data_IF_665883608830
#
_entry.id   IF_665883608830
#
_cell.length_a   1.000
_cell.length_b   1.000
_cell.length_c   1.000
_cell.angle_alpha   90.00
_cell.angle_beta   90.00
_cell.angle_gamma   90.00
#
_symmetry.space_group_name_H-M   'P 1'
#
loop_
_entity.id
_entity.type
_entity.pdbx_description
1 polymer ?
#
# COMPACT_ATOMS: atom_id res chain seq x y z
N UNK A 1 -2.86 4.07 -3.97
CA UNK A 1 -1.47 4.59 -3.47
C UNK A 1 -2.09 5.16 -2.26
N UNK A 2 -1.78 4.57 -0.92
CA UNK A 2 -1.98 5.02 0.04
C UNK A 2 -0.99 4.59 1.22
N UNK A 3 -1.12 4.77 2.77
CA UNK A 3 -0.05 5.00 3.50
C UNK A 3 -1.35 3.65 4.73
N UNK A 4 -0.27 2.37 5.46
CA UNK A 4 -0.53 1.80 6.36
C UNK A 4 0.04 1.88 6.85
N UNK A 5 -0.33 1.68 8.54
CA UNK A 5 0.53 1.25 9.25
C UNK A 5 0.59 0.42 10.25
N UNK A 6 1.28 -0.88 9.91
CA UNK A 6 1.92 -2.27 10.59
C UNK A 6 1.04 -2.50 11.90
N UNK A 7 0.20 -3.57 12.35
CA UNK A 7 -0.23 -3.48 13.49
C UNK A 7 0.27 -4.71 14.18
N UNK A 8 0.34 -5.93 13.36
CA UNK A 8 1.10 -7.33 13.74
C UNK A 8 1.23 -7.68 12.19
N UNK A 9 2.43 -8.45 12.71
CA UNK A 9 2.59 -9.66 11.35
C UNK A 9 1.75 -11.00 11.66
N UNK A 10 1.29 -11.54 10.77
CA UNK A 10 0.49 -12.85 10.94
C UNK A 10 1.24 -14.05 10.57
N UNK A 11 2.41 -13.87 9.89
CA UNK A 11 3.37 -14.90 9.21
C UNK A 11 3.18 -14.69 7.56
N UNK A 12 4.28 -15.52 6.77
CA UNK A 12 4.08 -15.85 5.60
C UNK A 12 4.09 -14.83 4.86
N UNK A 13 4.46 -13.48 5.08
CA UNK A 13 4.40 -12.01 4.39
C UNK A 13 2.98 -11.56 4.60
N UNK A 14 2.01 -11.83 5.73
CA UNK A 14 0.71 -11.04 5.69
C UNK A 14 0.56 -10.85 7.16
N UNK A 15 0.00 -9.39 6.86
CA UNK A 15 -0.15 -8.63 7.89
C UNK A 15 -1.18 -7.93 8.23
N UNK A 16 -1.85 -7.44 8.97
CA UNK A 16 -3.12 -6.68 9.71
C UNK A 16 -2.03 -5.33 9.96
N UNK A 17 -3.01 -4.19 9.30
CA UNK A 17 -2.87 -3.25 8.92
C UNK A 17 -3.99 -2.05 9.32
N UNK A 18 -3.53 -0.68 9.71
CA UNK A 18 -4.39 0.12 9.76
C UNK A 18 -4.07 1.04 8.23
N UNK A 19 -4.94 1.48 7.48
CA UNK A 19 -4.92 2.07 6.34
C UNK A 19 -5.16 3.72 7.00
N UNK A 20 -4.26 4.77 7.31
CA UNK A 20 -4.43 5.61 7.57
C UNK A 20 -5.13 6.98 6.28
N UNK A 21 -5.86 7.43 6.31
CA UNK A 21 -6.17 8.18 5.43
C UNK A 21 -6.02 9.87 5.80
N UNK A 22 -5.46 10.55 4.59
CA UNK A 22 -5.38 11.65 4.89
C UNK A 22 -6.56 12.61 5.50
N UNK A 23 -7.09 12.52 6.23
CA UNK A 23 -8.07 13.34 7.12
C UNK A 23 -7.99 14.71 8.15
N UNK A 24 -6.51 15.46 7.79
CA UNK A 24 -5.79 16.32 8.69
C UNK A 24 -6.86 17.53 8.71
N UNK A 25 -6.78 17.80 7.34
CA UNK A 25 -7.81 18.73 6.55
C UNK A 25 -9.14 18.96 7.06
N UNK A 26 -9.62 17.95 7.02
CA UNK A 26 -11.20 17.82 7.36
C UNK A 26 -11.31 17.73 8.90
N UNK A 27 -10.58 17.46 9.91
CA UNK A 27 -10.10 17.31 11.21
C UNK A 27 -10.08 18.90 11.47
N UNK A 28 -8.98 19.55 10.99
CA UNK A 28 -8.98 21.32 11.04
C UNK A 28 -9.79 22.03 10.65
N UNK A 29 -10.85 21.71 9.57
CA UNK A 29 -11.70 22.19 9.38
C UNK A 29 -13.12 22.46 10.31
N UNK A 30 -12.98 21.25 10.68
CA UNK A 30 -14.28 20.55 11.66
C UNK A 30 -13.96 21.78 13.13
N UNK A 31 -12.92 21.45 13.47
CA UNK A 31 -12.43 22.06 14.73
C UNK A 31 -12.29 24.09 15.02
N UNK A 32 -12.00 24.70 13.32
CA UNK A 32 -12.42 25.84 13.44
C UNK A 32 -13.66 25.80 13.29
N UNK A 33 -14.31 25.11 12.64
CA UNK A 33 -16.00 25.71 12.76
C UNK A 33 -16.44 25.48 14.16
N UNK A 34 -16.07 24.46 14.57
CA UNK A 34 -16.97 24.13 15.97
C UNK A 34 -16.08 25.42 17.14
N UNK A 35 -14.89 25.86 16.37
CA UNK A 35 -14.49 27.04 17.06
C UNK A 35 -15.20 28.68 17.01
N UNK A 36 -15.51 28.24 15.60
CA UNK A 36 -16.50 29.88 15.08
C UNK A 36 -17.69 30.13 15.91
N UNK A 37 -18.65 28.45 16.03
CA UNK A 37 -19.57 28.56 16.84
C UNK A 37 -19.74 29.05 18.29
N UNK A 38 -18.60 28.48 18.99
CA UNK A 38 -18.37 28.70 20.64
C UNK A 38 -18.22 30.40 20.50
N UNK A 39 -17.47 31.15 19.82
CA UNK A 39 -17.67 32.60 19.79
C UNK A 39 -18.97 33.50 19.25
N UNK A 40 -20.03 32.93 17.79
CA UNK A 40 -20.97 33.25 17.71
C UNK A 40 -22.58 32.87 18.17
N UNK A 41 -22.27 31.87 19.06
CA UNK A 41 -23.85 31.42 19.82
C UNK A 41 -22.88 32.38 21.08
N UNK A 42 -22.43 32.94 22.12
CA UNK A 42 -22.66 34.17 22.73
C UNK A 42 -22.31 35.12 22.52
N UNK A 43 -22.30 35.65 21.38
CA UNK A 43 -22.54 36.93 20.61
C UNK A 43 -23.48 36.78 20.02
N UNK A 44 -24.50 36.31 19.40
CA UNK A 44 -26.06 35.98 18.84
C UNK A 44 -26.59 36.22 20.43
N UNK A 45 -26.98 35.54 21.58
CA UNK A 45 -27.15 36.01 22.94
C UNK A 45 -27.20 37.57 23.59
N UNK A 46 -25.83 37.97 23.05
CA UNK A 46 -25.81 39.22 23.83
C UNK A 46 -26.57 40.14 22.37
N UNK A 47 -26.45 39.99 21.31
CA UNK A 47 -27.03 40.78 19.97
C UNK A 47 -28.66 40.12 20.84
N UNK A 48 -28.97 39.60 20.96
CA UNK A 48 -30.72 39.37 21.32
C UNK A 48 -30.94 40.28 22.62
N UNK A 49 -29.97 40.09 23.70
CA UNK A 49 -30.49 40.80 24.98
C UNK A 49 -30.04 42.19 24.43
N UNK A 50 -29.05 43.04 23.80
CA UNK A 50 -29.54 44.29 22.91
C UNK A 50 -30.68 44.97 22.16
N UNK A 51 -31.03 43.62 21.16
CA UNK A 51 -32.32 44.32 20.56
C UNK A 51 -33.46 44.09 21.54
N UNK A 52 -33.57 43.45 22.43
CA UNK A 52 -34.88 43.67 23.38
C UNK A 52 -34.73 45.15 24.17
N UNK A 53 -33.83 45.56 24.96
CA UNK A 53 -33.42 46.96 24.97
C UNK A 53 -33.62 47.80 24.32
N UNK A 54 -33.07 47.85 22.99
CA UNK A 54 -33.12 49.00 21.76
C UNK A 54 -34.84 48.77 21.42
N UNK A 55 -34.94 47.69 20.95
CA UNK A 55 -36.63 48.06 21.17
C UNK A 55 -37.69 48.73 22.35
N UNK A 56 -37.50 47.89 23.44
CA UNK A 56 -38.26 48.74 24.38
C UNK A 56 -37.51 50.68 24.53
N UNK A 57 -36.45 50.68 24.09
CA UNK A 57 -36.18 52.00 24.14
C UNK A 57 -36.68 52.55 23.15
N UNK A 58 -36.74 51.77 21.36
CA UNK A 58 -37.59 52.40 20.74
C UNK A 58 -39.11 53.11 21.08
N UNK A 59 -39.52 51.94 21.73
CA UNK A 59 -41.10 52.02 21.64
C UNK A 59 -41.27 53.53 23.03
N UNK A 60 -40.43 53.69 24.00
CA UNK A 60 -40.84 54.61 24.65
C UNK A 60 -40.20 55.91 24.46
N UNK A 61 -39.37 55.79 23.20
CA UNK A 61 -39.40 57.43 22.66
C UNK A 61 -40.68 57.37 21.52
N UNK A 62 -41.32 56.57 21.13
CA UNK A 62 -42.04 56.90 20.35
C UNK A 62 -43.69 57.02 21.20
N UNK A 63 -43.79 57.05 22.25
CA UNK A 63 -44.78 57.44 23.30
C UNK A 63 -44.40 58.96 23.81
N UNK A 64 -43.10 58.93 24.16
CA UNK A 64 -42.80 60.51 24.32
C UNK A 64 -42.96 61.67 23.20
N UNK A 65 -42.74 61.51 22.05
CA UNK A 65 -42.82 61.46 20.76
C UNK A 65 -44.84 62.24 20.91
N UNK A 66 -45.09 60.83 20.68
CA UNK A 66 -46.78 61.05 21.11
C UNK A 66 -47.37 62.16 21.95
N UNK A 67 -46.81 62.04 23.45
CA UNK A 67 -46.94 63.25 24.46
C UNK A 67 -46.79 64.76 24.16
N UNK A 68 -45.88 64.53 23.65
CA UNK A 68 -45.25 65.72 22.80
C UNK A 68 -46.49 66.21 21.64
N UNK A 69 -46.72 65.50 20.65
CA UNK A 69 -47.88 65.85 19.69
C UNK A 69 -48.88 66.30 20.33
N UNK A 70 -49.51 65.79 21.32
CA UNK A 70 -50.90 65.56 22.27
C UNK A 70 -50.44 67.06 23.27
N UNK A 71 -49.37 67.21 23.24
CA UNK A 71 -48.93 69.28 24.25
C UNK A 71 -49.02 69.93 23.20
N UNK A 72 -49.08 69.90 21.94
CA UNK A 72 -48.43 71.12 20.76
C UNK A 72 -47.76 71.38 21.00
N UNK A 73 -46.54 70.90 21.90
CA UNK A 73 -45.34 71.85 22.09
C UNK A 73 -44.27 71.91 20.92
N UNK A 74 -43.98 72.39 20.03
CA UNK A 74 -43.11 72.47 18.86
C UNK A 74 -41.62 71.88 18.95
N UNK A 75 -40.75 72.51 20.41
CA UNK A 75 -39.34 71.96 20.26
C UNK A 75 -39.42 70.84 21.54
N UNK A 76 -40.43 70.24 22.17
CA UNK A 76 -40.98 68.81 22.39
C UNK A 76 -40.47 67.98 21.12
N UNK A 77 -41.72 67.96 20.35
CA UNK A 77 -41.84 67.19 19.14
C UNK A 77 -40.54 67.37 18.66
N UNK A 78 -40.05 68.71 18.63
CA UNK A 78 -38.24 68.20 17.58
C UNK A 78 -37.46 67.49 18.15
N UNK A 79 -37.00 67.54 19.50
CA UNK A 79 -36.79 66.70 20.18
C UNK A 79 -36.81 65.10 20.77
N UNK A 80 -38.09 64.97 20.49
CA UNK A 80 -38.54 63.44 20.62
C UNK A 80 -38.49 62.97 19.23
N UNK A 81 -39.05 63.63 18.11
CA UNK A 81 -39.06 62.80 16.79
C UNK A 81 -37.13 62.43 16.03
N UNK A 82 -36.03 63.72 16.94
CA UNK A 82 -34.40 63.24 17.11
C UNK A 82 -34.30 62.19 17.81
N UNK A 83 -35.00 62.06 18.96
CA UNK A 83 -34.78 60.54 19.88
C UNK A 83 -35.05 59.34 19.00
N UNK A 84 -36.39 59.32 18.77
CA UNK A 84 -37.03 58.70 17.78
C UNK A 84 -36.41 57.97 16.88
N UNK A 85 -35.66 58.71 15.93
CA UNK A 85 -35.08 58.50 14.83
C UNK A 85 -33.13 57.65 15.49
N UNK A 86 -32.86 58.28 16.11
CA UNK A 86 -31.65 58.25 17.12
C UNK A 86 -32.03 56.33 17.77
N UNK A 87 -32.96 56.22 18.25
CA UNK A 87 -33.27 55.03 18.38
C UNK A 87 -33.70 53.89 17.54
N UNK A 88 -34.58 54.22 16.80
CA UNK A 88 -34.55 53.62 15.47
C UNK A 88 -33.56 52.95 14.51
N UNK A 89 -32.29 54.07 14.61
CA UNK A 89 -31.31 53.48 13.96
C UNK A 89 -30.71 52.94 14.35
N UNK A 90 -30.13 52.48 16.00
CA UNK A 90 -30.13 52.10 16.37
C UNK A 90 -30.43 50.67 16.83
N UNK A 91 -31.80 50.33 17.01
CA UNK A 91 -32.30 48.89 16.76
C UNK A 91 -31.89 48.30 15.25
N UNK A 92 -32.06 49.15 14.37
CA UNK A 92 -31.69 48.78 12.96
C UNK A 92 -30.30 47.88 12.75
N UNK A 93 -29.58 48.98 13.40
CA UNK A 93 -28.23 48.44 13.05
C UNK A 93 -28.02 46.73 14.07
N UNK A 94 -28.40 46.70 15.25
CA UNK A 94 -28.14 45.87 16.21
C UNK A 94 -29.11 44.46 15.41
N UNK A 95 -30.31 45.08 14.88
CA UNK A 95 -30.98 43.98 14.06
C UNK A 95 -30.07 43.21 13.32
N UNK A 96 -29.56 44.08 12.10
CA UNK A 96 -28.67 43.76 11.02
C UNK A 96 -27.52 42.71 11.58
N UNK A 97 -27.09 42.99 12.01
CA UNK A 97 -25.97 42.11 13.06
C UNK A 97 -26.45 41.14 13.49
N UNK A 98 -27.69 40.87 14.54
CA UNK A 98 -28.41 39.51 15.11
C UNK A 98 -27.99 38.63 13.68
N UNK A 99 -29.09 39.54 12.77
CA UNK A 99 -29.53 38.30 11.63
C UNK A 99 -28.48 37.83 10.46
N UNK A 100 -27.22 38.94 10.56
CA UNK A 100 -25.86 38.37 10.13
C UNK A 100 -24.91 37.18 10.86
N UNK A 101 -25.11 37.35 12.14
CA UNK A 101 -24.75 36.41 13.11
C UNK A 101 -26.03 35.26 13.36
N UNK A 102 -26.36 35.28 13.24
CA UNK A 102 -27.55 33.94 12.95
C UNK A 102 -27.32 32.89 11.59
N UNK A 103 -27.12 34.29 10.45
CA UNK A 103 -26.60 33.43 8.93
C UNK A 103 -25.42 32.75 9.15
N UNK A 104 -24.00 33.07 9.80
CA UNK A 104 -23.30 32.65 9.66
C UNK A 104 -23.42 31.56 10.96
N UNK A 105 -23.62 31.43 11.72
CA UNK A 105 -24.03 30.15 12.39
C UNK A 105 -24.52 29.06 11.75
N UNK A 106 -25.64 29.52 11.15
CA UNK A 106 -26.90 28.33 9.90
C UNK A 106 -25.44 27.97 9.02
N UNK A 107 -24.80 28.84 8.30
CA UNK A 107 -23.59 27.94 7.62
C UNK A 107 -22.55 27.35 7.75
N UNK A 108 -22.34 27.78 9.59
CA UNK A 108 -21.25 26.89 9.83
C UNK A 108 -21.86 25.77 9.98
N UNK A 109 -22.89 25.56 11.15
CA UNK A 109 -23.64 24.55 11.16
C UNK A 109 -24.13 23.61 10.36
N UNK A 110 -24.39 23.77 8.92
CA UNK A 110 -24.61 23.15 7.62
C UNK A 110 -23.41 22.43 6.74
N UNK A 111 -22.31 23.45 7.05
CA UNK A 111 -21.12 23.12 6.93
C UNK A 111 -20.79 21.82 7.57
N UNK A 112 -20.39 21.86 9.20
CA UNK A 112 -20.72 20.62 9.96
C UNK A 112 -21.22 19.50 9.78
N UNK A 113 -22.28 19.41 9.44
CA UNK A 113 -23.42 18.51 8.78
C UNK A 113 -22.76 18.18 7.94
N UNK A 114 -22.72 18.97 6.63
CA UNK A 114 -22.21 18.44 5.20
C UNK A 114 -20.90 17.88 5.39
N UNK A 115 -19.58 17.73 5.98
CA UNK A 115 -18.65 17.37 6.46
C UNK A 115 -19.09 15.69 7.30
N UNK A 116 -19.84 16.05 8.21
CA UNK A 116 -20.24 14.80 8.80
C UNK A 116 -19.10 14.47 9.74
N UNK A 117 -19.33 13.16 9.89
CA UNK A 117 -18.35 12.42 10.92
C UNK A 117 -16.69 12.62 10.01
N UNK A 118 -15.53 12.75 11.22
CA UNK A 118 -14.56 12.10 9.99
C UNK A 118 -14.25 10.71 9.75
N UNK A 119 -13.93 10.47 8.40
CA UNK A 119 -13.71 8.83 8.30
C UNK A 119 -12.90 8.50 9.08
N UNK A 120 -13.12 6.94 9.66
CA UNK A 120 -11.87 6.23 10.63
C UNK A 120 -11.09 5.76 9.78
N UNK A 121 -10.23 5.47 10.13
CA UNK A 121 -9.08 4.15 9.70
C UNK A 121 -9.37 3.10 9.47
N UNK A 122 -9.41 2.13 8.98
CA UNK A 122 -9.97 0.99 8.60
C UNK A 122 -8.75 -0.02 9.14
N UNK A 123 -9.02 -0.93 9.87
CA UNK A 123 -8.23 -2.35 9.57
C UNK A 123 -8.40 -3.11 9.16
N UNK A 124 -7.29 -3.40 8.11
CA UNK A 124 -7.49 -4.85 7.30
C UNK A 124 -6.41 -5.41 7.49
N UNK A 125 -6.44 -6.85 6.76
CA UNK A 125 -5.71 -7.74 6.35
C UNK A 125 -5.15 -7.46 5.01
N UNK A 126 -3.78 -7.14 5.05
CA UNK A 126 -3.08 -7.49 3.40
C UNK A 126 -2.01 -8.61 3.39
N UNK A 127 -1.35 -8.94 2.20
CA UNK A 127 -0.03 -9.55 1.87
C UNK A 127 0.55 -8.66 1.78
N UNK A 128 1.76 -8.55 1.86
CA UNK A 128 2.87 -7.87 1.32
C UNK A 128 3.71 -8.62 -0.08
N UNK A 129 4.07 -7.84 -0.62
CA UNK A 129 3.93 -8.47 -2.73
C UNK A 129 5.07 -9.18 -2.61
N UNK A 130 5.95 -8.96 -1.10
CA UNK A 130 7.01 -10.05 -1.17
C UNK A 130 6.87 -10.63 -0.08
N UNK A 131 7.72 -12.01 0.07
CA UNK A 131 7.75 -12.95 1.56
C UNK A 131 8.72 -12.23 2.68
N UNK A 132 8.79 -10.77 2.34
CA UNK A 132 9.00 -10.14 3.87
C UNK A 132 8.30 -9.95 5.35
N UNK A 133 8.69 -10.59 6.38
CA UNK A 133 8.23 -11.24 7.24
C UNK A 133 8.52 -10.55 8.41
N UNK A 134 9.30 -9.16 8.20
CA UNK A 134 10.02 -8.25 9.10
C UNK A 134 9.20 -6.94 8.87
N UNK A 135 8.28 -6.46 8.51
CA UNK A 135 7.88 -5.68 8.51
C UNK A 135 7.15 -4.70 9.59
N UNK A 136 7.55 -3.32 9.44
CA UNK A 136 7.24 -2.73 10.72
C UNK A 136 6.69 -1.00 10.85
N UNK A 137 6.11 -0.83 11.58
CA UNK A 137 5.75 0.98 11.35
C UNK A 137 5.12 1.63 10.18
N UNK A 138 5.31 2.46 9.23
CA UNK A 138 4.56 3.27 8.02
C UNK A 138 4.91 2.49 6.98
N UNK A 139 4.27 1.72 6.15
CA UNK A 139 4.39 1.28 5.18
C UNK A 139 3.46 1.91 3.71
N UNK A 140 4.25 2.17 2.37
CA UNK A 140 3.28 2.05 1.04
C UNK A 140 2.25 1.13 0.36
N UNK A 141 1.48 1.28 0.82
CA UNK A 141 -0.03 0.55 0.29
C UNK A 141 -0.51 0.65 -0.96
N UNK A 142 -0.85 -0.73 -2.30
CA UNK A 142 -1.01 -0.12 -3.72
C UNK A 142 -2.81 -0.75 -3.59
N UNK A 143 -3.22 -0.31 -4.27
CA UNK A 143 -4.61 0.18 -4.81
C UNK A 143 -4.56 0.08 -6.04
N UNK A 144 -4.74 -1.10 -6.32
CA UNK A 144 -4.53 -1.12 -8.39
C UNK A 144 -6.25 -0.75 -8.78
N UNK A 145 -5.86 -0.02 -9.74
CA UNK A 145 -6.87 0.37 -10.82
C UNK A 145 -7.15 1.89 -10.33
N UNK A 146 -6.97 2.01 -8.87
CA UNK A 146 -7.27 3.91 -8.22
C UNK A 146 -9.05 3.41 -7.60
N UNK A 147 -9.22 1.89 -7.67
CA UNK A 147 -10.59 1.64 -7.38
C UNK A 147 -10.55 1.41 -5.72
N UNK A 148 -11.71 2.00 -4.91
CA UNK A 148 -12.22 2.14 -3.90
C UNK A 148 -12.54 0.82 -3.26
N UNK A 149 -12.13 0.15 -2.11
CA UNK A 149 -12.29 -1.36 -2.08
C UNK A 149 -12.08 -2.50 -2.39
N UNK A 150 -10.64 -2.42 -3.45
CA UNK A 150 -9.96 -3.36 -3.77
C UNK A 150 -9.06 -3.46 -2.74
N UNK A 151 -8.61 -4.61 -2.48
CA UNK A 151 -7.45 -5.31 -1.36
C UNK A 151 -6.31 -4.32 -1.56
N UNK A 152 -5.92 -3.57 -0.53
CA UNK A 152 -5.11 -3.54 -0.30
C UNK A 152 -3.71 -4.21 -0.15
N UNK A 153 -1.95 -4.04 -1.23
CA UNK A 153 -1.22 -4.95 -1.15
C UNK A 153 -0.32 -3.84 -0.87
N UNK A 154 0.96 -4.71 0.73
CA UNK A 154 1.80 -3.64 1.05
C UNK A 154 3.25 -3.63 -0.10
N UNK A 155 3.51 -2.83 -0.54
CA UNK A 155 4.67 -2.76 -1.44
C UNK A 155 5.65 -4.08 -1.00
N UNK A 156 6.70 -4.26 -1.69
CA UNK A 156 7.89 -5.17 -1.69
C UNK A 156 8.66 -5.13 -0.19
N UNK A 157 8.67 -6.23 0.35
CA UNK A 157 9.69 -5.21 1.95
C UNK A 157 10.99 -5.46 1.59
N UNK A 158 11.91 -6.51 0.84
CA UNK A 158 12.43 -6.53 0.39
C UNK A 158 13.84 -4.80 -0.02
N UNK A 159 14.96 -5.26 0.32
CA UNK A 159 15.51 -3.73 0.69
C UNK A 159 14.99 -2.84 1.15
N UNK A 160 14.08 -3.26 2.23
CA UNK A 160 13.57 -1.95 2.47
C UNK A 160 12.35 -0.90 1.74
N UNK A 161 12.11 -1.67 0.88
CA UNK A 161 11.28 -0.50 -0.02
C UNK A 161 9.78 0.31 0.57
N UNK A 162 9.15 -1.43 0.74
CA UNK A 162 8.57 -1.13 2.11
C UNK A 162 7.99 0.04 2.60
N UNK A 163 8.78 0.88 2.89
CA UNK A 163 8.68 1.91 4.14
C UNK A 163 8.25 2.86 3.25
N UNK A 164 7.32 3.69 3.80
CA UNK A 164 6.14 4.62 3.38
C UNK A 164 7.12 5.78 3.32
N UNK A 165 6.76 5.97 1.44
CA UNK A 165 7.44 7.56 0.85
C UNK A 165 6.18 8.53 0.25
N UNK A 166 6.38 9.22 1.09
CA UNK A 166 5.59 10.66 0.93
C UNK A 166 5.05 10.59 -0.75
N UNK A 167 6.27 10.91 -1.11
CA UNK A 167 6.22 11.56 -2.51
C UNK A 167 6.31 10.39 -3.34
N UNK A 168 6.59 9.13 -3.50
CA UNK A 168 5.71 7.86 -4.13
C UNK A 168 5.06 7.54 -4.02
N UNK A 169 4.81 7.44 -2.78
CA UNK A 169 3.19 6.76 -2.17
C UNK A 169 1.55 7.42 -2.21
N UNK A 170 1.92 8.91 -1.54
CA UNK A 170 0.97 9.40 -1.14
C UNK A 170 -0.24 8.84 -0.56
N UNK A 171 -0.86 9.79 0.11
CA UNK A 171 -1.84 8.81 0.98
C UNK A 171 -3.47 9.49 0.46
N UNK A 172 -4.30 7.96 0.96
CA UNK A 172 -5.73 7.87 0.61
C UNK A 172 -6.38 8.88 1.28
N UNK A 173 -7.01 9.77 0.32
CA UNK A 173 -7.92 11.13 0.65
C UNK A 173 -9.50 11.00 0.55
N UNK A 174 -10.38 10.38 1.96
CA UNK A 174 -11.69 10.23 1.32
C UNK A 174 -12.10 11.73 0.85
N UNK A 175 -13.12 11.56 0.06
CA UNK A 175 -13.89 12.70 -1.28
C UNK A 175 -14.23 14.08 0.14
N UNK A 176 -15.16 13.85 1.10
CA UNK A 176 -15.17 14.30 2.24
C UNK A 176 -14.16 15.60 2.98
N UNK A 177 -13.20 14.25 2.72
CA UNK A 177 -11.61 15.63 3.36
C UNK A 177 -11.09 16.75 2.04
N UNK A 178 -11.73 16.72 0.66
CA UNK A 178 -12.02 17.31 -0.24
C UNK A 178 -12.41 18.74 -0.74
N UNK A 179 -12.01 19.78 -0.64
CA UNK A 179 -12.68 20.63 -0.97
C UNK A 179 -13.67 20.43 -2.33
N UNK A 180 -14.78 21.36 -2.62
CA UNK A 180 -15.56 20.50 -3.57
C UNK A 180 -14.95 20.87 -5.48
N UNK A 181 -13.71 21.36 -5.24
CA UNK A 181 -13.09 21.75 -6.85
C UNK A 181 -12.20 21.01 -7.09
N UNK A 182 -11.18 20.14 -5.85
CA UNK A 182 -10.53 19.24 -5.86
C UNK A 182 -11.04 17.85 -6.05
N UNK A 183 -12.19 17.77 -5.09
CA UNK A 183 -12.90 16.52 -5.67
C UNK A 183 -13.10 16.12 -6.72
N UNK A 184 -13.86 17.49 -7.34
CA UNK A 184 -14.61 17.23 -8.65
C UNK A 184 -13.21 17.07 -9.94
N UNK A 185 -12.06 17.70 -10.04
CA UNK A 185 -10.96 17.85 -10.71
C UNK A 185 -10.73 16.21 -10.25
N UNK A 186 -10.46 15.75 -9.00
CA UNK A 186 -9.91 14.14 -8.86
C UNK A 186 -10.97 13.37 -9.37
N UNK A 187 -12.17 13.61 -9.51
CA UNK A 187 -13.27 13.04 -9.79
C UNK A 187 -13.05 12.66 -11.43
N UNK A 188 -12.96 13.83 -12.31
CA UNK A 188 -12.85 14.12 -13.50
C UNK A 188 -11.68 13.40 -13.95
N UNK A 189 -10.54 13.49 -13.62
CA UNK A 189 -9.18 12.97 -13.78
C UNK A 189 -9.09 11.94 -13.41
N UNK A 190 -9.40 11.16 -12.87
CA UNK A 190 -9.09 9.22 -12.37
C UNK A 190 -9.25 8.45 -13.08
N UNK A 191 -10.29 8.47 -14.38
CA UNK A 191 -10.31 7.73 -15.45
C UNK A 191 -9.12 7.56 -16.31
N UNK A 192 -8.90 8.83 -16.46
CA UNK A 192 -7.93 9.43 -17.81
C UNK A 192 -6.09 8.94 -17.21
N UNK A 193 -6.01 9.22 -15.93
CA UNK A 193 -4.94 8.89 -15.40
C UNK A 193 -4.53 6.56 -15.07
N UNK A 194 -6.06 6.22 -14.80
CA UNK A 194 -5.94 5.06 -14.62
C UNK A 194 -5.65 4.52 -15.71
N UNK A 195 -5.66 4.91 -16.82
CA UNK A 195 -5.81 4.06 -18.17
C UNK A 195 -4.30 4.76 -18.68
N UNK A 196 -4.00 6.62 -18.86
CA UNK A 196 -2.81 6.78 -19.85
C UNK A 196 -1.12 7.04 -18.56
N UNK A 197 -1.93 6.65 -17.22
CA UNK A 197 -0.38 6.76 -16.28
C UNK A 197 -0.94 5.75 -14.72
N UNK A 198 -1.06 4.49 -15.42
CA UNK A 198 -1.21 3.40 -14.58
C UNK A 198 0.46 3.72 -13.44
N UNK A 199 0.12 2.71 -12.17
CA UNK A 199 0.97 2.40 -11.54
C UNK A 199 1.36 1.06 -10.77
N UNK A 200 0.20 0.69 -10.74
CA UNK A 200 -0.12 -0.82 -10.24
C UNK A 200 -0.95 -1.68 -11.40
N UNK A 201 -1.25 -3.01 -12.11
CA UNK A 201 -2.02 -3.42 -12.00
C UNK A 201 -1.97 -4.98 -11.23
N UNK A 202 -3.41 -5.87 -11.57
CA UNK A 202 -2.91 -7.04 -10.96
C UNK A 202 -3.38 -7.94 -12.43
N UNK A 203 -2.65 -9.11 -11.95
CA UNK A 203 -2.79 -10.17 -13.17
C UNK A 203 -2.31 -11.44 -12.93
N UNK A 204 -2.83 -12.43 -13.95
CA UNK A 204 -2.23 -13.80 -13.71
C UNK A 204 -0.63 -14.26 -15.29
N UNK A 205 -0.17 -14.97 -14.74
CA UNK A 205 1.03 -15.41 -15.27
C UNK A 205 0.53 -16.88 -16.12
N UNK A 206 0.74 -16.32 -17.54
CA UNK A 206 0.55 -17.66 -18.47
C UNK A 206 1.51 -18.04 -19.27
N UNK A 207 2.84 -17.88 -18.93
CA UNK A 207 4.15 -18.64 -19.37
C UNK A 207 4.81 -17.68 -19.08
N UNK A 208 6.18 -18.41 -18.46
CA UNK A 208 7.46 -17.78 -17.63
C UNK A 208 8.80 -18.13 -18.00
N UNK A 209 9.44 -17.54 -18.51
CA UNK A 209 11.13 -18.00 -18.81
C UNK A 209 11.95 -17.26 -17.67
N UNK A 210 11.95 -18.88 -16.91
CA UNK A 210 12.92 -18.34 -15.85
C UNK A 210 14.69 -18.22 -16.37
N UNK A 211 14.94 -18.23 -17.39
CA UNK A 211 16.50 -17.66 -17.84
C UNK A 211 16.54 -16.65 -18.09
N UNK A 212 15.12 -16.28 -19.51
CA UNK A 212 15.44 -14.81 -19.61
C UNK A 212 14.94 -13.94 -18.05
N UNK A 213 14.63 -14.19 -17.19
CA UNK A 213 13.59 -13.47 -16.09
C UNK A 213 12.49 -12.64 -16.97
N UNK A 214 11.51 -13.58 -17.85
CA UNK A 214 10.46 -12.84 -18.01
C UNK A 214 9.44 -13.62 -18.26
N UNK A 215 8.10 -12.88 -17.95
CA UNK A 215 6.77 -13.94 -18.18
C UNK A 215 5.50 -12.62 -19.15
N UNK A 216 5.10 -13.82 -19.53
CA UNK A 216 3.47 -13.33 -20.14
C UNK A 216 2.40 -12.94 -18.83
N UNK A 217 1.46 -11.97 -19.02
CA UNK A 217 0.79 -11.78 -18.28
C UNK A 217 -0.40 -11.27 -18.49
N UNK A 218 -1.49 -11.77 -18.28
CA UNK A 218 -2.97 -11.59 -18.62
C UNK A 218 -2.96 -10.84 -17.32
N UNK A 219 -3.42 -9.80 -17.59
CA UNK A 219 -3.93 -8.38 -16.71
C UNK A 219 -5.36 -9.15 -16.35
N UNK A 220 -5.58 -8.95 -15.24
CA UNK A 220 -7.48 -8.54 -14.54
C UNK A 220 -8.19 -7.73 -15.49
N UNK A 221 -9.30 -7.80 -15.27
CA UNK A 221 -10.11 -6.61 -15.54
C UNK A 221 -10.25 -5.53 -14.77
N UNK A 222 -10.11 -4.06 -15.08
CA UNK A 222 -10.00 -2.84 -13.92
C UNK A 222 -10.82 -2.05 -14.88
N UNK A 223 -11.92 -1.55 -14.24
CA UNK A 223 -12.79 -0.59 -14.38
C UNK A 223 -13.08 0.95 -13.77
N UNK A 224 -12.77 1.70 -14.44
CA UNK A 224 -13.42 3.10 -13.66
C UNK A 224 -14.34 2.95 -12.75
N UNK A 225 -14.38 3.53 -11.60
CA UNK A 225 -15.37 3.53 -10.50
C UNK A 225 -16.87 4.54 -10.73
N UNK A 226 -16.25 5.12 -12.34
CA UNK A 226 -17.72 6.51 -12.59
C UNK A 226 -18.20 6.08 -13.45
N UNK A 227 -18.07 4.75 -14.60
CA UNK A 227 -18.49 4.46 -15.59
C UNK A 227 -18.50 3.22 -16.27
N UNK A 228 -17.79 2.54 -15.33
CA UNK A 228 -17.21 1.31 -15.51
C UNK A 228 -16.58 1.28 -17.03
N UNK A 229 -15.70 2.08 -17.49
CA UNK A 229 -14.80 2.13 -18.55
C UNK A 229 -13.65 1.70 -18.44
N UNK A 230 -13.12 0.30 -18.74
CA UNK A 230 -12.34 -0.07 -19.03
C UNK A 230 -10.85 0.49 -19.42
N UNK A 231 -10.03 0.78 -17.93
CA UNK A 231 -8.20 1.14 -17.90
C UNK A 231 -7.24 0.73 -18.40
N UNK A 232 -7.95 -0.83 -18.51
CA UNK A 232 -6.39 -1.21 -19.31
C UNK A 232 -6.37 -0.53 -20.44
N UNK A 233 -5.02 -1.02 -20.99
CA UNK A 233 -4.49 -0.61 -22.53
C UNK A 233 -4.49 -1.70 -23.59
N UNK A 234 -4.25 -2.57 -22.25
CA UNK A 234 -3.90 -4.04 -22.97
C UNK A 234 -4.53 -5.20 -22.04
N UNK A 235 -4.76 -6.19 -22.79
CA UNK A 235 -5.14 -7.23 -21.50
C UNK A 235 -4.59 -8.22 -21.57
N UNK A 236 -3.24 -8.36 -22.77
CA UNK A 236 -2.36 -9.03 -22.51
C UNK A 236 -0.67 -8.20 -22.28
N UNK A 237 0.23 -8.47 -21.54
CA UNK A 237 1.40 -8.05 -21.10
C UNK A 237 2.53 -9.49 -21.87
N UNK A 238 3.13 -8.56 -22.51
CA UNK A 238 4.05 -9.78 -23.22
C UNK A 238 5.86 -10.08 -22.69
N UNK A 239 6.71 -10.84 -22.46
CA UNK A 239 7.70 -10.56 -22.44
C UNK A 239 8.10 -9.39 -20.82
N UNK A 240 7.21 -9.50 -20.21
CA UNK A 240 7.15 -8.85 -18.83
C UNK A 240 8.56 -9.07 -18.22
N UNK A 241 9.94 -8.17 -17.75
CA UNK A 241 10.51 -8.30 -16.51
C UNK A 241 10.03 -9.04 -15.21
N UNK A 242 10.45 -9.98 -14.51
CA UNK A 242 10.37 -10.09 -13.47
C UNK A 242 10.79 -9.57 -12.29
N UNK A 243 10.98 -8.83 -11.65
CA UNK A 243 12.00 -8.20 -10.29
C UNK A 243 11.49 -8.63 -8.95
N UNK A 244 12.33 -9.70 -8.15
CA UNK A 244 11.68 -10.15 -6.70
C UNK A 244 12.62 -10.52 -6.08
N UNK A 245 12.51 -10.06 -4.99
CA UNK A 245 13.39 -10.12 -3.83
C UNK A 245 15.03 -10.58 -4.75
N UNK A 246 15.96 -11.63 -4.53
CA UNK A 246 17.15 -12.08 -5.14
C UNK A 246 16.82 -12.67 -5.99
N UNK A 247 15.71 -13.87 -6.81
CA UNK A 247 15.58 -14.99 -7.60
C UNK A 247 14.52 -14.57 -8.78
N UNK A 248 13.83 -13.06 -8.58
CA UNK A 248 13.68 -12.55 -9.90
C UNK A 248 12.49 -13.98 -10.42
N UNK A 249 12.59 -14.28 -11.19
CA UNK A 249 11.48 -15.65 -12.09
C UNK A 249 11.77 -16.81 -11.06
N UNK A 250 12.61 -16.97 -10.37
CA UNK A 250 12.68 -18.28 -10.04
C UNK A 250 11.70 -18.76 -8.73
N UNK A 251 11.11 -17.55 -8.57
CA UNK A 251 10.11 -17.87 -7.55
C UNK A 251 8.78 -18.16 -7.79
N UNK A 252 8.31 -17.71 -9.30
CA UNK A 252 7.25 -17.77 -9.41
C UNK A 252 6.74 -19.27 -10.92
N UNK A 253 5.70 -19.39 -11.35
CA UNK A 253 4.96 -20.46 -12.01
C UNK A 253 3.77 -19.73 -12.89
N UNK A 254 3.39 -20.56 -13.54
CA UNK A 254 1.85 -20.28 -14.80
C UNK A 254 1.01 -20.52 -13.82
N UNK A 255 0.35 -19.66 -13.68
CA UNK A 255 -1.34 -19.75 -12.41
C UNK A 255 -1.16 -18.61 -11.58
N UNK A 256 0.32 -18.01 -11.41
CA UNK A 256 0.58 -17.27 -10.18
C UNK A 256 -0.10 -15.43 -10.05
N UNK A 257 -1.11 -15.39 -9.54
CA UNK A 257 -1.40 -14.20 -9.74
C UNK A 257 -0.57 -12.69 -8.89
N UNK A 258 -0.61 -12.40 -9.56
CA UNK A 258 0.81 -11.18 -9.20
C UNK A 258 0.75 -9.58 -9.80
N UNK A 259 1.58 -8.71 -8.83
CA UNK A 259 1.36 -7.59 -8.92
C UNK A 259 2.64 -7.24 -9.94
N UNK A 260 1.89 -6.31 -11.28
CA UNK A 260 2.76 -5.44 -12.03
C UNK A 260 2.51 -4.58 -11.64
N UNK A 261 4.10 -3.28 -11.65
CA UNK A 261 4.46 -2.62 -11.80
C UNK A 261 4.91 -1.30 -12.89
N UNK A 262 4.27 -0.46 -12.86
CA UNK A 262 4.46 0.51 -14.71
C UNK A 262 5.53 1.34 -13.87
N UNK A 263 6.62 1.74 -14.80
CA UNK A 263 7.85 2.28 -14.21
C UNK A 263 8.01 3.71 -14.65
N UNK A 264 7.70 4.74 -14.70
CA UNK A 264 7.50 6.15 -15.11
C UNK A 264 6.02 6.21 -15.44
N UNK A 265 5.18 5.40 -14.40
CA UNK A 265 3.83 5.12 -15.09
C UNK A 265 3.29 5.01 -16.31
N UNK A 266 4.34 4.20 -16.97
CA UNK A 266 4.17 4.01 -18.47
C UNK A 266 3.49 2.89 -18.87
N UNK A 267 2.74 2.19 -19.86
CA UNK A 267 2.45 0.97 -19.96
C UNK A 267 3.97 0.37 -21.04
N UNK A 268 5.00 1.22 -21.80
CA UNK A 268 6.28 0.40 -22.32
C UNK A 268 7.31 0.30 -21.19
N UNK A 269 7.23 0.09 -19.68
CA UNK A 269 7.68 -0.45 -18.94
C UNK A 269 7.06 -1.07 -17.87
N UNK A 270 6.31 -2.35 -18.00
CA UNK A 270 5.67 -3.20 -17.19
C UNK A 270 6.78 -4.20 -16.26
N UNK A 271 6.62 -4.00 -14.98
CA UNK A 271 7.60 -5.18 -14.08
C UNK A 271 6.62 -5.56 -13.18
N UNK A 272 6.50 -7.11 -13.02
CA UNK A 272 6.47 -8.09 -12.32
C UNK A 272 6.96 -7.75 -10.96
N UNK A 273 6.70 -7.72 -9.72
CA UNK A 273 7.30 -7.04 -8.20
C UNK A 273 6.91 -7.70 -7.61
N UNK A 274 5.84 -8.68 -7.90
CA UNK A 274 5.70 -9.95 -6.44
C UNK A 274 3.61 -10.57 -6.81
N UNK A 275 3.72 -11.15 -5.90
CA UNK A 275 2.43 -11.83 -5.86
C UNK A 275 1.20 -10.57 -4.99
N UNK A 276 -0.02 -11.00 -5.12
CA UNK A 276 -1.14 -10.38 -4.93
C UNK A 276 -1.39 -11.15 -3.74
N UNK A 277 -0.96 -12.28 -3.45
CA UNK A 277 -1.33 -13.15 -2.32
C UNK A 277 -0.49 -14.37 -1.54
N UNK A 278 -0.28 -14.84 -0.71
CA UNK A 278 0.88 -16.10 -0.46
C UNK A 278 1.83 -15.80 -0.90
N UNK A 279 2.68 -14.68 -0.75
CA UNK A 279 4.30 -14.63 -1.99
C UNK A 279 5.18 -16.01 -1.51
N UNK A 280 5.76 -15.92 -2.16
CA UNK A 280 6.87 -17.49 -2.52
C UNK A 280 8.26 -16.62 -1.71
N UNK A 281 8.24 -17.83 -0.92
CA UNK A 281 9.87 -17.50 -0.56
C UNK A 281 10.52 -17.85 -2.09
N UNK A 282 12.25 -17.04 -1.82
CA UNK A 282 13.24 -17.94 -3.14
C UNK A 282 13.58 -18.85 -2.85
N UNK A 283 13.76 -20.19 -3.68
CA UNK A 283 14.33 -21.60 -3.36
C UNK A 283 15.78 -20.87 -2.93
N UNK A 284 16.11 -21.74 -2.25
CA UNK A 284 16.94 -21.83 -1.39
C UNK A 284 17.64 -22.92 -2.06
N UNK A 285 18.72 -23.00 -2.68
CA UNK A 285 19.64 -24.06 -3.69
C UNK A 285 21.03 -24.60 -2.10
N UNK A 286 20.84 -25.93 -1.97
CA UNK A 286 22.58 -26.48 -1.45
C UNK A 286 23.02 -26.80 -2.31
N UNK A 287 24.24 -26.28 -2.68
CA UNK A 287 25.24 -26.85 -3.45
C UNK A 287 26.29 -27.59 -2.89
N UNK A 288 26.02 -28.93 -2.94
CA UNK A 288 27.19 -29.92 -2.69
C UNK A 288 27.73 -30.17 -3.69
N UNK A 289 29.11 -29.85 -3.64
CA UNK A 289 30.61 -30.05 -4.06
C UNK A 289 31.33 -31.15 -3.64
N UNK A 290 31.49 -32.33 -4.72
CA UNK A 290 32.31 -33.58 -4.45
C UNK A 290 33.52 -33.52 -4.99
N UNK A 291 34.67 -33.67 -4.91
CA UNK A 291 35.98 -33.94 -4.74
C UNK A 291 36.41 -35.46 -4.74
N UNK A 292 36.48 -36.18 -6.25
CA UNK A 292 36.81 -37.33 -6.36
C UNK A 292 36.09 -37.93 -7.41
N UNK A 293 36.52 -39.19 -8.30
CA UNK A 293 36.03 -39.71 -8.98
C UNK A 293 35.13 -40.82 -8.33
N UNK A 294 33.60 -40.78 -8.65
CA UNK A 294 32.88 -41.56 -8.32
C UNK A 294 33.38 -43.05 -8.66
N UNK A 295 33.11 -44.59 -8.03
CA UNK A 295 33.91 -45.48 -7.92
C UNK A 295 32.99 -46.38 -8.91
N UNK A 296 31.98 -45.68 -9.19
CA UNK A 296 31.30 -46.46 -10.31
C UNK A 296 31.36 -46.28 -11.94
N UNK A 297 32.30 -45.41 -12.16
CA UNK A 297 32.89 -44.77 -13.24
C UNK A 297 34.14 -45.95 -13.64
N UNK A 298 33.43 -46.68 -14.47
CA UNK A 298 35.04 -47.26 -15.14
C UNK A 298 36.12 -46.99 -15.28
N UNK A 299 37.31 -46.97 -15.44
CA UNK A 299 38.23 -46.01 -15.54
C UNK A 299 39.11 -46.96 -17.04
N UNK A 300 38.52 -46.87 -18.28
CA UNK A 300 38.59 -47.48 -19.49
C UNK A 300 39.37 -46.35 -20.31
N UNK A 301 39.41 -44.93 -19.77
CA UNK A 301 40.20 -43.70 -20.60
C UNK A 301 40.49 -42.65 -19.77
N UNK A 302 42.00 -42.67 -19.88
CA UNK A 302 42.63 -42.26 -19.10
C UNK A 302 42.27 -40.15 -19.75
N UNK A 303 41.35 -39.62 -19.41
CA UNK A 303 41.17 -37.76 -18.86
C UNK A 303 40.27 -37.69 -18.01
N UNK A 304 40.97 -37.45 -16.48
CA UNK A 304 39.54 -36.74 -16.22
C UNK A 304 40.83 -36.07 -15.30
N UNK A 305 40.79 -34.68 -15.59
CA UNK A 305 41.39 -33.63 -14.74
C UNK A 305 40.54 -33.62 -13.18
N UNK A 306 41.37 -33.17 -12.05
CA UNK A 306 40.15 -32.97 -10.77
C UNK A 306 39.40 -32.77 -11.15
N UNK A 307 38.42 -32.45 -12.00
CA UNK A 307 37.10 -31.36 -12.06
C UNK A 307 35.90 -32.41 -10.95
N UNK A 308 35.78 -31.49 -10.17
CA UNK A 308 34.54 -31.35 -8.89
C UNK A 308 33.22 -31.31 -9.92
N UNK A 309 32.49 -32.11 -9.00
CA UNK A 309 31.18 -32.19 -9.54
C UNK A 309 30.66 -32.16 -8.65
N UNK A 310 29.12 -31.13 -8.95
CA UNK A 310 28.31 -30.34 -8.20
C UNK A 310 27.27 -31.23 -8.42
N UNK A 311 26.32 -31.78 -7.26
CA UNK A 311 24.80 -31.80 -6.98
C UNK A 311 24.28 -30.58 -6.68
N UNK A 312 23.13 -30.05 -6.73
CA UNK A 312 22.30 -29.36 -6.46
C UNK A 312 21.03 -29.45 -5.98
N UNK A 313 20.55 -29.33 -4.65
CA UNK A 313 19.42 -29.79 -4.19
C UNK A 313 18.70 -28.22 -3.87
N UNK A 314 17.14 -28.20 -4.07
CA UNK A 314 16.70 -27.65 -3.39
C UNK A 314 16.42 -27.63 -1.76
N UNK A 315 16.57 -26.98 -1.16
CA UNK A 315 16.97 -26.90 0.51
C UNK A 315 15.89 -27.16 1.08
N UNK A 316 14.66 -26.49 0.17
CA UNK A 316 13.16 -26.61 0.70
C UNK A 316 12.46 -28.08 0.54
N UNK A 317 12.95 -28.55 -0.24
CA UNK A 317 11.94 -30.03 -0.25
C UNK A 317 13.21 -31.15 0.30
N UNK A 318 14.51 -31.08 -0.39
CA UNK A 318 15.25 -31.99 -0.47
C UNK A 318 15.96 -32.77 -1.73
N UNK A 319 14.91 -32.10 -3.02
CA UNK A 319 14.80 -33.11 -3.84
C UNK A 319 16.11 -32.15 -4.94
N UNK A 320 16.52 -33.03 -6.01
CA UNK A 320 17.79 -32.64 -7.06
C UNK A 320 16.80 -31.24 -7.67
N UNK A 321 17.54 -30.02 -7.52
CA UNK A 321 17.38 -28.78 -8.43
C UNK A 321 16.92 -29.31 -9.70
N UNK A 322 16.09 -29.04 -10.28
CA UNK A 322 15.91 -28.93 -12.09
C UNK A 322 16.46 -27.70 -12.35
N UNK A 323 17.67 -27.34 -12.56
CA UNK A 323 17.76 -26.12 -13.50
C UNK A 323 18.67 -26.02 -14.37
N UNK A 324 17.64 -27.25 -14.89
CA UNK A 324 18.16 -27.29 -16.73
C UNK A 324 19.69 -27.81 -16.73
N UNK A 325 20.24 -28.31 -15.71
CA UNK A 325 21.70 -28.42 -15.65
C UNK A 325 21.22 -30.18 -15.94
N UNK A 326 22.90 -30.84 -16.58
CA UNK A 326 22.77 -32.38 -16.25
C UNK A 326 23.29 -32.75 -15.15
N UNK A 327 22.41 -33.59 -14.32
CA UNK A 327 22.97 -33.90 -12.77
C UNK A 327 23.35 -35.48 -12.62
N UNK A 328 24.68 -35.48 -12.12
CA UNK A 328 25.73 -34.21 -11.61
C UNK A 328 26.04 -33.62 -12.87
N UNK A 329 26.49 -32.30 -12.48
CA UNK A 329 27.05 -30.90 -12.95
C UNK A 329 28.44 -31.21 -12.87
N UNK A 330 29.02 -30.25 -13.88
CA UNK A 330 30.76 -29.98 -13.26
C UNK A 330 30.36 -28.57 -12.80
N UNK A 331 31.12 -28.60 -11.79
CA UNK A 331 31.28 -27.04 -10.81
C UNK A 331 31.17 -25.82 -11.91
N UNK A 332 32.16 -26.17 -13.01
CA UNK A 332 32.45 -25.08 -13.80
C UNK A 332 31.10 -24.86 -14.73
N UNK A 333 30.47 -25.55 -14.81
CA UNK A 333 28.86 -25.37 -15.87
C UNK A 333 28.05 -24.87 -15.12
N UNK A 334 28.22 -25.18 -13.61
CA UNK A 334 27.24 -24.34 -12.85
C UNK A 334 27.86 -22.94 -12.75
N UNK A 335 29.16 -23.12 -11.70
CA UNK A 335 29.49 -21.45 -12.08
C UNK A 335 28.82 -20.85 -13.22
N UNK A 336 29.21 -20.90 -14.72
CA UNK A 336 28.74 -20.51 -16.01
C UNK A 336 26.92 -19.69 -15.90
N UNK A 337 26.40 -21.08 -15.23
CA UNK A 337 25.00 -20.42 -14.90
C UNK A 337 24.73 -19.48 -14.10
N UNK A 338 25.36 -19.27 -13.21
CA UNK A 338 25.15 -18.57 -11.91
C UNK A 338 26.00 -16.59 -12.21
N UNK A 339 27.12 -16.95 -13.56
CA UNK A 339 27.97 -15.52 -13.48
C UNK A 339 26.98 -14.24 -14.05
N UNK A 340 26.18 -13.84 -13.20
CA UNK A 340 25.39 -12.98 -12.79
C UNK A 340 24.60 -12.08 -11.16
N UNK A 341 24.67 -13.52 -10.57
CA UNK A 341 23.92 -13.09 -9.68
C UNK A 341 24.82 -13.26 -8.36
N UNK A 342 24.68 -12.07 -7.43
CA UNK A 342 25.96 -11.79 -6.29
C UNK A 342 25.15 -12.68 -5.15
N UNK A 343 25.23 -13.98 -5.76
CA UNK A 343 25.38 -15.02 -4.38
C UNK A 343 26.56 -15.40 -3.27
N UNK A 344 25.55 -15.06 -2.35
CA UNK A 344 26.73 -15.01 -1.00
C UNK A 344 26.54 -16.12 -0.80
N UNK A 345 27.86 -17.17 -1.35
CA UNK A 345 28.04 -18.54 -1.17
C UNK A 345 28.91 -18.95 0.33
N UNK A 346 27.75 -19.17 1.53
CA UNK A 346 28.44 -19.16 2.56
C UNK A 346 29.41 -20.51 2.55
N UNK A 347 30.13 -21.16 2.40
CA UNK A 347 31.13 -22.09 1.96
C UNK A 347 30.92 -22.64 2.84
N UNK A 348 30.34 -23.84 3.41
CA UNK A 348 30.69 -24.42 4.60
C UNK A 348 31.84 -25.29 4.55
N UNK A 349 32.62 -25.79 5.82
CA UNK A 349 33.75 -25.93 5.69
C UNK A 349 33.81 -27.59 5.15
N UNK A 350 34.91 -28.21 3.99
CA UNK A 350 34.31 -29.53 3.55
C UNK A 350 34.29 -30.67 5.30
N UNK A 351 33.00 -30.73 4.65
CA UNK A 351 32.46 -32.23 5.03
C UNK A 351 33.37 -33.52 4.61
N UNK A 352 34.18 -33.83 6.00
CA UNK A 352 34.90 -35.28 5.66
C UNK A 352 33.88 -36.31 5.67
N UNK A 353 33.21 -36.41 3.98
CA UNK A 353 32.83 -37.96 4.13
C UNK A 353 33.63 -39.33 3.98
N UNK A 354 33.48 -40.00 5.36
CA UNK A 354 34.42 -41.39 6.02
C UNK A 354 33.50 -41.86 4.79
N UNK A 355 33.79 -42.50 3.50
CA UNK A 355 33.83 -43.75 3.13
C UNK A 355 33.27 -44.96 3.59
N UNK A 356 31.85 -45.90 3.92
CA UNK A 356 31.76 -46.77 4.30
C UNK A 356 31.60 -47.58 3.34
N UNK A 357 32.26 -48.73 3.16
CA UNK A 357 32.29 -49.28 2.15
C UNK A 357 31.49 -50.56 3.02
N UNK A 358 30.04 -50.26 2.29
CA UNK A 358 29.40 -51.71 3.18
C UNK A 358 29.31 -52.34 1.23
N UNK A 359 30.10 -53.25 1.41
CA UNK A 359 29.94 -54.39 0.58
C UNK A 359 29.23 -55.42 0.47
N UNK A 360 28.23 -55.12 -0.42
CA UNK A 360 26.83 -55.19 -1.11
C UNK A 360 26.55 -55.28 -2.02
N UNK A 361 26.39 -55.88 -3.08
CA UNK A 361 26.03 -56.30 -4.92
C UNK A 361 24.66 -55.85 -4.56
N UNK A 362 24.08 -54.59 -4.57
CA UNK A 362 22.43 -54.26 -5.00
C UNK A 362 22.42 -53.96 -6.56
N UNK A 363 22.56 -55.01 -7.12
CA UNK A 363 21.10 -54.39 -8.43
C UNK A 363 20.49 -53.41 -8.39
N UNK A 364 20.17 -52.30 -8.73
CA UNK A 364 18.98 -51.61 -9.23
C UNK A 364 19.20 -50.45 -9.92
N UNK A 365 18.96 -50.26 -10.85
CA UNK A 365 19.06 -49.53 -12.22
C UNK A 365 18.00 -47.79 -12.02
N UNK A 366 18.01 -47.64 -11.03
CA UNK A 366 17.25 -46.21 -10.42
C UNK A 366 18.48 -45.28 -9.74
N UNK A 367 18.92 -44.65 -9.47
CA UNK A 367 19.97 -43.33 -9.31
C UNK A 367 18.92 -42.63 -7.92
N UNK A 368 17.86 -42.24 -7.98
CA UNK A 368 17.01 -42.19 -7.13
C UNK A 368 16.57 -42.63 -5.39
N UNK A 369 16.80 -44.23 -5.81
CA UNK A 369 16.52 -44.55 -4.55
C UNK A 369 17.58 -44.80 -3.50
N UNK A 370 18.64 -44.49 -3.81
CA UNK A 370 20.03 -44.61 -3.23
C UNK A 370 19.93 -43.23 -2.17
N UNK A 371 20.34 -42.18 -3.07
CA UNK A 371 20.27 -40.61 -2.26
C UNK A 371 18.79 -40.87 -1.13
N UNK A 372 18.05 -41.39 -1.33
CA UNK A 372 16.67 -41.17 -0.49
C UNK A 372 17.30 -42.38 0.71
N UNK A 373 17.79 -43.26 0.42
CA UNK A 373 18.92 -44.10 1.15
C UNK A 373 19.84 -43.10 2.55
N UNK A 374 20.53 -42.04 1.83
CA UNK A 374 21.81 -41.35 2.47
C UNK A 374 20.93 -40.69 3.62
N UNK A 375 20.59 -40.39 2.93
CA UNK A 375 19.23 -38.75 3.42
C UNK A 375 18.40 -39.13 4.74
N UNK A 376 18.07 -40.44 4.86
CA UNK A 376 17.05 -41.33 5.54
C UNK A 376 17.98 -41.64 6.98
N UNK A 377 18.64 -41.58 7.06
CA UNK A 377 19.71 -42.45 7.99
C UNK A 377 20.07 -41.73 9.00
N UNK A 378 19.86 -42.45 10.31
CA UNK A 378 20.07 -41.34 11.73
C UNK A 378 21.38 -41.63 12.00
N UNK A 379 22.86 -41.71 11.74
CA UNK A 379 23.91 -41.32 11.54
C UNK A 379 24.56 -40.00 11.32
N UNK A 380 23.70 -39.40 10.88
CA UNK A 380 24.27 -37.73 10.67
C UNK A 380 23.57 -36.90 11.49
N UNK A 381 24.25 -36.82 13.13
CA UNK A 381 23.97 -36.15 13.72
C UNK A 381 24.70 -34.56 13.54
N UNK A 382 23.70 -33.78 12.93
CA UNK A 382 23.82 -32.30 13.26
C UNK A 382 24.02 -31.49 14.40
N UNK A 383 25.25 -30.81 14.20
CA UNK A 383 25.75 -30.33 15.70
C UNK A 383 26.14 -28.81 15.02
N UNK A 384 24.76 -28.17 15.80
CA UNK A 384 24.50 -26.71 15.50
C UNK A 384 25.42 -25.41 16.14
N UNK A 385 26.42 -25.18 15.28
CA UNK A 385 27.91 -24.61 15.60
C UNK A 385 27.86 -23.91 14.50
N UNK A 386 27.03 -23.17 14.38
CA UNK A 386 27.29 -21.53 13.74
C UNK A 386 25.98 -20.37 14.07
N UNK A 387 26.42 -19.39 14.64
CA UNK A 387 25.54 -18.33 14.63
C UNK A 387 24.85 -17.51 13.56
N UNK A 388 23.83 -17.76 13.69
CA UNK A 388 23.16 -16.23 13.10
C UNK A 388 23.47 -15.29 12.28
#
# INVERSE_FOLDING_TARGET
>A
MGKGTIISADGEGRYTLRIDYHVERIKAERARLLSRLGGLRPRLLALEAQFNSAALEYDYQEEVLRAAISAADPEKMRAANAAVKSARDQLYRINAERRQTALDIAAAERRLASIGGVPENQTVEAWCADHTEELSGEVGTIEAGRVPGEEAIILPGHDGTAAYDAARDGQLQPVKASGPAAAYFNYAMLPGFAKWRPRYRLGTIREIDTAANTCRVDLDPVSSTHDRHDVNQAEILENVPVRYMTCNAGAFEEGDHVVVKFEGESWESPVVIGFVREPKRCPNYLLIVMSGTPSWVQPSQSYWSTEAWCVVVDAATGNLANLGLPQPCLLTDFEAAFDGEETTAEYASPVEFRTVSAGGVFGSTTPGLYWKWMLSNPMFSYNPGVRT
#
